data_IF_128575387996
#
_entry.id   IF_128575387996
#
_cell.length_a   1.000
_cell.length_b   1.000
_cell.length_c   1.000
_cell.angle_alpha   90.00
_cell.angle_beta   90.00
_cell.angle_gamma   90.00
#
_symmetry.space_group_name_H-M   'P 1'
#
loop_
_entity.id
_entity.type
_entity.pdbx_description
1 polymer ?
#
# COMPACT_ATOMS: atom_id res chain seq x y z
N UNK A 1 -19.30 8.17 8.39
CA UNK A 1 -18.47 9.01 6.92
C UNK A 1 -17.46 8.48 7.23
N UNK A 2 -16.80 7.08 6.26
CA UNK A 2 -15.70 6.78 6.22
C UNK A 2 -15.74 6.44 4.20
N UNK A 3 -15.19 6.96 3.54
CA UNK A 3 -14.91 7.05 2.22
C UNK A 3 -14.01 6.95 2.03
N UNK A 4 -13.45 5.79 1.18
CA UNK A 4 -11.57 5.77 0.77
C UNK A 4 -11.05 4.97 1.73
N UNK A 5 -10.35 3.17 1.26
CA UNK A 5 -9.19 3.07 1.05
C UNK A 5 -8.87 2.08 -0.62
N UNK A 6 -9.74 2.58 -1.13
CA UNK A 6 -9.83 1.76 -2.73
C UNK A 6 -8.48 2.51 -3.83
N UNK A 7 -8.29 3.30 -3.47
CA UNK A 7 -7.44 4.09 -4.16
C UNK A 7 -5.51 3.68 -4.14
N UNK A 8 -5.30 3.29 -2.92
CA UNK A 8 -4.16 2.97 -1.90
C UNK A 8 -3.69 1.07 -2.09
N UNK A 9 -4.59 0.40 -2.47
CA UNK A 9 -4.82 -0.42 -2.54
C UNK A 9 -4.71 -1.06 -4.13
N UNK A 10 -5.33 -0.66 -5.17
CA UNK A 10 -5.09 -0.13 -6.28
C UNK A 10 -4.02 -0.14 -7.03
N UNK A 11 -3.07 0.41 -6.37
CA UNK A 11 -1.66 1.27 -6.87
C UNK A 11 -0.58 0.08 -6.43
N UNK A 12 -1.16 -1.16 -5.89
CA UNK A 12 -0.36 -1.82 -5.34
C UNK A 12 -0.09 -2.97 -5.98
N UNK A 13 -1.26 -3.47 -6.80
CA UNK A 13 -1.49 -4.32 -7.67
C UNK A 13 -0.47 -4.29 -8.75
N UNK A 14 -0.11 -5.28 -9.78
CA UNK A 14 0.13 -4.95 -11.20
C UNK A 14 -0.46 -4.28 -12.20
N UNK A 15 0.27 -3.34 -13.25
CA UNK A 15 -0.55 -2.80 -14.04
C UNK A 15 -1.77 -3.02 -14.10
N UNK A 16 -3.00 -2.38 -14.68
CA UNK A 16 -3.61 -3.07 -15.22
C UNK A 16 -3.82 -3.78 -16.59
N UNK A 17 -4.81 -4.87 -17.21
CA UNK A 17 -4.22 -5.45 -18.51
C UNK A 17 -4.95 -4.36 -18.87
N UNK A 18 -4.35 -4.19 -20.69
CA UNK A 18 -5.29 -2.78 -21.81
C UNK A 18 -6.02 -2.79 -21.58
N UNK A 19 -6.84 -4.22 -21.80
CA UNK A 19 -8.08 -4.36 -22.00
C UNK A 19 -9.40 -3.34 -21.00
N UNK A 20 -8.80 -3.67 -19.71
CA UNK A 20 -9.21 -3.32 -18.44
C UNK A 20 -9.48 -1.80 -18.11
N UNK A 21 -8.60 -1.09 -19.39
CA UNK A 21 -8.45 0.41 -19.41
C UNK A 21 -9.47 1.04 -20.14
N UNK A 22 -9.57 0.11 -21.38
CA UNK A 22 -9.76 0.55 -22.60
C UNK A 22 -11.04 -0.16 -23.33
N UNK A 23 -11.33 -1.48 -22.38
CA UNK A 23 -12.91 -1.68 -22.66
C UNK A 23 -14.52 -1.22 -22.60
N UNK A 24 -14.53 0.05 -22.40
CA UNK A 24 -15.45 0.67 -22.72
C UNK A 24 -14.86 2.45 -22.66
N UNK A 25 -16.06 2.88 -23.11
CA UNK A 25 -15.94 4.31 -24.07
C UNK A 25 -17.23 5.66 -23.25
N UNK A 26 -16.58 6.65 -22.44
CA UNK A 26 -15.20 6.92 -22.16
C UNK A 26 -15.01 5.61 -20.90
N UNK A 27 -13.74 6.26 -20.90
CA UNK A 27 -12.94 5.21 -20.30
C UNK A 27 -13.10 5.58 -18.54
N UNK A 28 -13.43 6.87 -18.42
CA UNK A 28 -13.57 7.36 -16.91
C UNK A 28 -11.80 7.25 -16.15
N UNK A 29 -11.00 7.07 -17.35
CA UNK A 29 -9.55 7.40 -17.01
C UNK A 29 -8.84 8.66 -17.57
N UNK A 30 -7.77 8.98 -17.36
CA UNK A 30 -6.85 10.34 -17.49
C UNK A 30 -6.10 9.58 -19.20
N UNK A 31 -5.72 10.67 -19.42
CA UNK A 31 -5.88 10.36 -21.35
C UNK A 31 -4.18 9.61 -21.32
N UNK A 32 -2.97 10.05 -20.07
CA UNK A 32 -1.78 9.32 -20.26
C UNK A 32 -2.39 7.65 -19.48
N UNK A 33 -3.41 7.42 -18.94
CA UNK A 33 -3.63 6.36 -18.94
C UNK A 33 -3.84 5.55 -19.70
N UNK A 34 -4.95 5.93 -20.32
CA UNK A 34 -5.43 5.25 -22.02
C UNK A 34 -4.53 5.45 -22.76
N UNK A 35 -3.10 6.11 -22.93
CA UNK A 35 -1.76 5.92 -23.94
C UNK A 35 -1.32 4.75 -23.64
N UNK A 36 -0.93 4.85 -22.47
CA UNK A 36 -0.04 3.86 -21.66
C UNK A 36 -0.77 2.38 -21.56
N UNK A 37 -1.92 2.53 -22.18
CA UNK A 37 -2.91 1.05 -22.53
C UNK A 37 -2.64 0.87 -23.20
N UNK A 38 -2.72 1.53 -24.62
CA UNK A 38 -3.09 1.59 -26.11
C UNK A 38 -1.47 1.20 -26.23
N UNK A 39 -0.17 1.96 -25.83
CA UNK A 39 0.76 1.02 -25.99
C UNK A 39 1.49 -0.13 -25.83
N UNK A 40 0.69 -0.36 -24.15
CA UNK A 40 1.26 -1.72 -24.07
C UNK A 40 -0.22 -2.98 -24.41
N UNK A 41 -0.46 -2.96 -25.25
CA UNK A 41 -1.63 -3.63 -25.95
C UNK A 41 -0.85 -3.85 -27.20
N UNK A 42 -0.10 -2.79 -27.64
CA UNK A 42 0.77 -3.30 -28.93
C UNK A 42 1.84 -3.50 -28.67
N UNK A 43 2.44 -4.33 -27.57
CA UNK A 43 3.50 -5.00 -26.93
C UNK A 43 4.42 -3.76 -26.28
N UNK A 44 4.39 -2.61 -26.45
CA UNK A 44 4.92 -1.57 -25.92
C UNK A 44 5.33 -1.44 -24.33
N UNK A 45 6.84 -1.36 -24.13
CA UNK A 45 7.39 -1.53 -22.35
C UNK A 45 8.23 0.05 -22.43
N UNK A 46 7.96 0.23 -21.25
CA UNK A 46 8.68 1.26 -20.71
C UNK A 46 10.07 0.44 -20.49
N UNK A 47 10.95 1.72 -20.50
CA UNK A 47 12.50 1.55 -19.94
C UNK A 47 12.79 1.19 -18.69
N UNK A 48 11.60 1.29 -18.14
CA UNK A 48 11.91 1.22 -16.43
C UNK A 48 11.20 0.44 -15.70
N UNK A 49 10.89 -0.79 -16.80
CA UNK A 49 10.03 -2.31 -16.96
C UNK A 49 10.93 -3.14 -16.05
N UNK A 50 12.14 -3.06 -15.60
CA UNK A 50 12.81 -3.92 -15.12
C UNK A 50 13.10 -3.29 -13.60
N UNK A 51 13.21 -2.18 -13.46
CA UNK A 51 13.34 -1.56 -12.12
C UNK A 51 11.96 -1.90 -11.37
N UNK A 52 10.73 -1.83 -11.99
CA UNK A 52 9.42 -1.99 -11.60
C UNK A 52 9.30 -3.55 -11.25
N UNK A 53 9.87 -4.24 -11.74
CA UNK A 53 10.24 -5.75 -11.33
C UNK A 53 11.06 -5.90 -9.79
N UNK A 54 11.80 -5.34 -9.78
CA UNK A 54 13.09 -5.36 -8.85
C UNK A 54 12.16 -4.87 -7.40
N UNK A 55 11.66 -3.95 -7.95
CA UNK A 55 11.23 -3.04 -6.94
C UNK A 55 9.88 -3.64 -5.81
N UNK A 56 9.30 -4.32 -6.60
CA UNK A 56 8.15 -5.18 -5.77
C UNK A 56 8.74 -6.35 -5.42
N UNK A 57 10.13 -7.10 -5.77
CA UNK A 57 11.03 -8.11 -5.04
C UNK A 57 11.28 -7.72 -4.12
N UNK A 58 11.94 -6.68 -4.23
CA UNK A 58 12.55 -5.40 -2.69
C UNK A 58 11.47 -5.31 -1.76
N UNK A 59 10.17 -5.05 -2.01
CA UNK A 59 8.92 -4.98 -1.36
C UNK A 59 8.59 -6.54 -0.73
N UNK A 60 8.23 -7.48 -0.96
CA UNK A 60 7.98 -8.52 -0.79
C UNK A 60 8.71 -9.30 0.03
N UNK A 61 9.97 -8.56 -0.24
CA UNK A 61 11.47 -9.68 0.98
C UNK A 61 10.57 -8.85 2.24
N UNK A 62 10.42 -7.70 2.71
CA UNK A 62 10.41 -6.97 3.79
C UNK A 62 9.46 -7.37 4.36
N UNK A 63 9.03 -8.18 5.30
CA UNK A 63 8.79 -9.36 6.78
C UNK A 63 8.73 -8.40 7.85
N UNK A 64 7.65 -7.44 8.03
CA UNK A 64 7.54 -6.78 9.38
C UNK A 64 7.55 -7.66 10.29
N UNK A 65 8.04 -7.20 11.31
CA UNK A 65 7.96 -7.93 13.35
C UNK A 65 7.14 -7.34 13.53
N UNK A 66 6.12 -7.81 14.13
CA UNK A 66 5.00 -7.64 14.97
C UNK A 66 5.63 -7.96 16.72
N UNK A 67 6.31 -6.75 17.52
CA UNK A 67 6.73 -6.87 18.66
C UNK A 67 6.03 -6.41 19.78
N UNK A 68 5.55 -7.08 20.34
CA UNK A 68 4.73 -6.56 21.64
C UNK A 68 5.68 -5.81 22.80
N UNK A 69 5.80 -4.66 22.66
CA UNK A 69 6.70 -3.66 23.76
C UNK A 69 5.97 -3.53 24.83
N UNK A 70 4.74 -3.94 24.98
CA UNK A 70 3.94 -3.50 25.92
C UNK A 70 3.73 -4.23 27.40
N UNK A 71 3.56 -5.58 26.59
CA UNK A 71 3.89 -7.03 27.72
C UNK A 71 4.74 -6.74 28.26
N UNK A 72 5.97 -6.56 27.59
CA UNK A 72 7.34 -6.32 27.74
C UNK A 72 7.70 -5.27 29.16
N UNK A 73 6.66 -4.12 28.66
CA UNK A 73 7.11 -3.13 30.05
C UNK A 73 6.18 -4.02 31.31
N UNK A 74 5.37 -4.33 31.35
CA UNK A 74 4.47 -4.86 31.94
C UNK A 74 5.32 -5.97 32.82
N UNK A 75 5.91 -6.89 32.13
CA UNK A 75 6.52 -7.94 32.89
C UNK A 75 7.51 -6.89 33.91
N UNK A 76 8.32 -6.09 33.57
CA UNK A 76 9.48 -5.38 34.12
C UNK A 76 8.59 -4.43 35.50
N UNK A 77 7.38 -4.38 35.07
CA UNK A 77 6.64 -3.55 36.01
C UNK A 77 5.90 -4.84 37.44
N UNK A 78 5.83 -5.77 37.18
CA UNK A 78 5.39 -7.06 37.84
C UNK A 78 6.69 -7.15 38.64
N UNK A 79 7.56 -7.48 37.99
CA UNK A 79 9.06 -7.60 38.54
C UNK A 79 9.73 -6.91 39.10
N UNK A 80 9.18 -5.44 39.59
CA UNK A 80 9.91 -4.97 40.19
C UNK A 80 9.21 -4.54 41.29
N UNK A 81 8.01 -4.88 41.16
CA UNK A 81 6.77 -4.41 42.01
C UNK A 81 6.85 -5.81 43.06
N UNK A 82 7.19 -6.83 42.80
CA UNK A 82 7.44 -8.08 43.68
C UNK A 82 8.42 -7.64 44.68
N UNK A 83 9.79 -7.50 43.70
CA UNK A 83 11.24 -7.34 44.69
C UNK A 83 10.78 -6.53 45.83
N UNK A 84 10.14 -5.86 45.24
CA UNK A 84 9.84 -4.26 46.57
C UNK A 84 9.38 -4.40 47.41
N UNK A 85 7.88 -5.51 47.30
CA UNK A 85 7.39 -6.27 48.50
C UNK A 85 8.04 -7.40 49.22
N UNK A 86 9.40 -8.04 48.58
CA UNK A 86 9.45 -8.98 49.39
C UNK A 86 11.00 -8.21 49.89
N UNK A 87 11.46 -7.47 49.87
CA UNK A 87 12.65 -6.33 50.36
C UNK A 87 11.91 -5.65 51.87
N UNK A 88 10.42 -5.46 51.53
CA UNK A 88 9.68 -4.81 52.60
C UNK A 88 9.77 -6.01 53.34
N UNK A 89 9.36 -7.43 53.09
CA UNK A 89 8.60 -8.40 54.13
C UNK A 89 10.56 -8.97 54.68
N UNK A 90 11.46 -8.55 54.12
CA UNK A 90 12.86 -8.97 54.46
C UNK A 90 12.84 -7.89 55.37
N UNK A 91 12.87 -6.66 55.30
CA UNK A 91 13.43 -6.06 56.41
C UNK A 91 12.23 -5.49 57.89
N UNK A 92 11.14 -6.34 57.74
CA UNK A 92 10.19 -6.91 58.40
C UNK A 92 10.78 -7.83 59.68
N UNK A 93 10.99 -8.88 58.91
CA UNK A 93 11.69 -10.31 59.35
C UNK A 93 12.42 -10.02 60.55
N UNK A 94 14.06 -9.62 59.87
CA UNK A 94 14.75 -9.08 60.31
C UNK A 94 14.51 -7.62 61.66
N UNK A 95 13.57 -7.22 61.48
CA UNK A 95 13.12 -6.42 62.61
C UNK A 95 12.44 -6.88 64.11
N UNK A 96 11.93 -8.09 63.12
CA UNK A 96 11.63 -9.18 64.63
C UNK A 96 12.21 -10.25 65.16
N UNK A 97 13.33 -10.78 64.61
CA UNK A 97 14.34 -11.49 65.05
C UNK A 97 15.27 -10.97 65.64
N UNK A 98 15.59 -9.59 65.71
CA UNK A 98 16.12 -8.68 66.15
C UNK A 98 15.43 -8.46 67.78
N UNK A 99 14.04 -7.87 67.46
CA UNK A 99 12.84 -8.06 69.04
C UNK A 99 13.24 -9.35 69.53
N UNK A 100 12.89 -10.34 69.12
CA UNK A 100 13.07 -11.33 69.72
C UNK A 100 14.09 -11.88 70.54
N UNK A 101 15.80 -11.88 70.05
CA UNK A 101 16.83 -11.68 70.62
C UNK A 101 16.97 -10.89 71.53
N UNK A 102 16.45 -9.33 71.33
CA UNK A 102 16.83 -7.94 72.67
C UNK A 102 15.71 -8.69 73.78
N UNK A 103 14.68 -9.97 73.58
CA UNK A 103 14.57 -10.21 74.83
C UNK A 103 14.25 -11.61 75.04
N UNK A 104 15.68 -12.09 74.42
CA UNK A 104 15.88 -13.66 74.86
C UNK A 104 14.98 -14.61 74.91
N UNK A 105 13.75 -14.54 73.58
CA UNK A 105 12.99 -15.28 73.24
C UNK A 105 13.72 -15.89 71.93
N UNK A 106 12.86 -17.26 71.63
CA UNK A 106 12.93 -18.00 70.64
C UNK A 106 12.94 -17.73 69.83
N UNK A 107 14.10 -17.94 68.54
CA UNK A 107 14.00 -17.37 67.47
C UNK A 107 14.09 -18.15 65.93
N UNK A 108 14.83 -19.32 66.38
CA UNK A 108 14.38 -20.55 65.36
C UNK A 108 13.55 -20.06 63.83
N UNK A 109 11.92 -20.23 64.42
CA UNK A 109 11.55 -20.07 63.15
C UNK A 109 11.14 -18.84 62.12
N UNK A 110 11.29 -17.95 63.13
CA UNK A 110 11.88 -16.71 62.74
C UNK A 110 12.78 -16.49 61.39
N UNK A 111 13.93 -17.15 61.97
CA UNK A 111 15.30 -17.36 61.44
C UNK A 111 14.55 -17.91 60.26
N UNK A 112 14.12 -19.00 60.08
CA UNK A 112 13.47 -20.10 58.89
C UNK A 112 13.06 -18.58 58.35
N UNK A 113 12.07 -18.55 58.34
CA UNK A 113 10.97 -17.20 57.58
C UNK A 113 12.16 -16.23 56.89
N UNK A 114 12.43 -15.66 57.86
CA UNK A 114 13.75 -14.72 57.33
C UNK A 114 14.48 -15.52 56.16
N UNK A 115 15.16 -16.44 56.13
CA UNK A 115 15.91 -17.13 55.50
C UNK A 115 15.40 -17.91 53.80
N UNK A 116 14.14 -17.81 53.91
CA UNK A 116 12.81 -18.57 53.07
C UNK A 116 12.62 -16.90 52.19
N UNK A 117 12.02 -15.74 53.34
CA UNK A 117 11.82 -14.44 52.38
C UNK A 117 13.24 -14.06 51.51
N UNK A 118 14.07 -14.05 52.20
CA UNK A 118 15.88 -13.86 51.55
C UNK A 118 15.80 -14.41 50.59
N UNK A 119 15.82 -16.01 50.07
CA UNK A 119 15.78 -16.67 48.94
C UNK A 119 14.57 -16.38 48.32
N UNK A 120 13.30 -16.01 48.21
CA UNK A 120 12.20 -15.43 47.42
C UNK A 120 12.95 -14.07 46.73
N UNK A 121 13.65 -13.58 47.83
CA UNK A 121 13.90 -12.01 47.07
C UNK A 121 15.10 -12.31 45.94
N UNK A 122 15.97 -12.98 46.62
CA UNK A 122 17.14 -13.34 45.36
C UNK A 122 16.40 -13.34 44.02
N UNK A 123 15.09 -14.51 43.70
CA UNK A 123 14.58 -14.85 42.76
C UNK A 123 13.77 -13.84 42.51
N UNK A 124 13.36 -13.33 43.03
CA UNK A 124 12.80 -11.77 42.51
C UNK A 124 13.73 -10.93 41.50
N UNK A 125 14.56 -10.54 42.03
CA UNK A 125 15.66 -9.73 41.84
C UNK A 125 16.43 -10.17 40.29
N UNK A 126 16.56 -11.56 40.01
CA UNK A 126 17.23 -12.35 39.16
C UNK A 126 15.64 -12.42 38.13
N UNK A 127 14.62 -12.75 38.41
CA UNK A 127 13.49 -12.24 37.36
C UNK A 127 13.27 -10.66 37.04
N UNK A 128 13.10 -9.73 37.72
CA UNK A 128 13.38 -8.13 37.52
C UNK A 128 14.65 -8.08 36.27
N UNK A 129 15.84 -8.43 36.91
CA UNK A 129 16.98 -8.65 35.69
C UNK A 129 16.94 -9.07 34.06
N UNK A 130 16.04 -10.26 34.31
CA UNK A 130 15.51 -11.33 33.32
C UNK A 130 14.47 -10.38 32.45
N UNK A 131 13.43 -9.76 32.97
CA UNK A 131 12.16 -8.64 32.49
C UNK A 131 12.90 -7.96 31.83
N UNK A 132 13.96 -7.03 32.34
CA UNK A 132 14.82 -5.83 32.00
C UNK A 132 15.57 -6.32 30.72
N UNK A 133 16.29 -7.58 30.92
CA UNK A 133 16.60 -7.58 29.66
C UNK A 133 15.96 -8.04 28.11
N UNK A 134 14.95 -8.48 28.78
CA UNK A 134 13.79 -9.24 28.29
C UNK A 134 13.16 -7.88 26.97
N UNK A 135 12.82 -6.48 27.75
CA UNK A 135 12.77 -5.52 27.32
C UNK A 135 13.45 -4.84 26.51
N UNK A 136 14.75 -5.17 26.40
CA UNK A 136 15.72 -4.22 26.41
C UNK A 136 15.94 -4.94 24.93
N UNK A 137 15.79 -6.04 24.49
CA UNK A 137 15.72 -6.92 23.15
C UNK A 137 14.65 -7.09 22.55
N UNK A 138 13.69 -6.55 23.45
CA UNK A 138 12.26 -6.04 22.59
C UNK A 138 12.14 -4.64 21.84
N UNK A 139 12.90 -3.75 22.62
CA UNK A 139 13.56 -2.62 21.90
C UNK A 139 13.94 -2.57 20.60
N UNK A 140 14.78 -3.39 20.88
CA UNK A 140 15.96 -3.19 19.63
C UNK A 140 15.10 -3.65 18.43
N UNK A 141 14.56 -4.83 18.87
CA UNK A 141 13.45 -5.40 17.60
C UNK A 141 12.22 -4.61 16.88
N UNK A 142 11.55 -4.10 18.00
CA UNK A 142 10.65 -2.76 17.99
C UNK A 142 11.40 -1.47 16.24
N UNK A 143 12.36 -1.17 16.88
CA UNK A 143 13.47 -0.67 16.07
C UNK A 143 13.91 -0.65 14.99
N UNK A 144 14.18 -2.18 14.97
CA UNK A 144 14.36 -3.18 13.77
C UNK A 144 13.17 -2.62 12.54
N UNK A 145 11.99 -3.08 13.25
CA UNK A 145 10.88 -3.08 12.68
C UNK A 145 10.19 -1.83 12.17
N UNK A 146 10.43 -0.82 12.87
CA UNK A 146 10.30 0.31 12.69
C UNK A 146 10.75 0.43 11.00
N UNK A 147 12.08 0.73 11.14
CA UNK A 147 13.22 0.88 10.18
C UNK A 147 12.69 0.03 8.79
N UNK A 148 12.28 -1.10 8.95
CA UNK A 148 11.71 -2.52 7.85
C UNK A 148 10.97 -1.32 7.31
N UNK A 149 9.49 -0.77 8.20
CA UNK A 149 8.44 0.07 7.36
C UNK A 149 8.62 0.50 7.08
N UNK A 150 9.79 1.82 7.17
CA UNK A 150 10.15 2.96 7.33
C UNK A 150 10.51 2.98 4.86
N UNK A 151 11.65 1.51 5.33
CA UNK A 151 12.15 1.20 4.23
C UNK A 151 11.34 0.35 3.33
N UNK A 152 10.09 0.30 3.37
CA UNK A 152 8.64 -0.30 2.55
C UNK A 152 8.27 0.88 2.08
N UNK A 153 8.04 1.62 2.98
CA UNK A 153 7.35 2.69 2.54
C UNK A 153 8.09 3.40 1.48
N UNK A 154 9.44 4.20 1.73
CA UNK A 154 10.05 4.32 0.44
C UNK A 154 10.51 3.88 -0.71
N UNK A 155 10.25 2.48 -0.27
CA UNK A 155 10.32 2.07 -1.69
C UNK A 155 8.66 1.66 -2.67
N UNK A 156 8.15 2.06 -1.95
CA UNK A 156 6.24 1.72 -2.42
C UNK A 156 6.28 2.66 -2.72
N UNK A 157 7.06 4.35 -2.06
CA UNK A 157 6.91 5.72 -3.04
C UNK A 157 7.64 5.44 -4.39
N UNK A 158 9.05 5.01 -4.25
CA UNK A 158 9.76 4.74 -5.35
C UNK A 158 9.17 4.25 -6.30
N UNK A 159 8.14 3.30 -6.07
CA UNK A 159 7.45 2.30 -7.10
C UNK A 159 6.36 3.27 -7.76
N UNK A 160 5.45 3.90 -6.81
CA UNK A 160 4.62 4.85 -6.99
C UNK A 160 5.17 5.58 -8.50
N UNK A 161 6.40 6.18 -8.09
CA UNK A 161 6.70 7.39 -8.99
C UNK A 161 7.52 6.49 -10.16
N UNK A 162 8.11 5.74 -10.23
CA UNK A 162 8.05 4.58 -11.28
C UNK A 162 6.96 3.85 -12.56
N UNK A 163 6.42 4.09 -11.54
CA UNK A 163 5.03 3.58 -12.54
C UNK A 163 3.96 4.99 -13.10
N UNK A 164 4.39 6.25 -12.97
CA UNK A 164 4.16 7.21 -13.21
C UNK A 164 5.13 7.74 -14.51
N UNK A 165 6.58 7.37 -14.22
CA UNK A 165 7.27 7.72 -15.03
C UNK A 165 6.90 6.37 -16.62
N UNK A 166 7.31 5.16 -16.37
CA UNK A 166 6.36 4.21 -17.01
C UNK A 166 5.74 4.10 -18.11
N UNK A 167 4.08 5.25 -17.21
CA UNK A 167 2.93 5.36 -18.27
C UNK A 167 3.27 7.07 -18.67
N UNK A 168 4.38 7.53 -18.60
CA UNK A 168 4.66 9.19 -19.17
C UNK A 168 5.24 8.61 -20.48
N UNK A 169 6.36 7.54 -20.10
CA UNK A 169 7.33 7.26 -21.35
C UNK A 169 6.66 6.71 -22.61
N UNK A 170 5.32 5.88 -22.17
CA UNK A 170 4.50 4.96 -23.32
C UNK A 170 3.97 6.24 -23.89
N UNK A 171 3.17 6.85 -22.85
CA UNK A 171 1.81 8.13 -23.39
C UNK A 171 2.51 8.71 -24.44
N UNK A 172 3.93 9.21 -24.31
CA UNK A 172 4.85 10.18 -25.27
C UNK A 172 4.66 9.52 -26.52
N UNK A 173 5.39 8.24 -26.53
CA UNK A 173 5.82 6.93 -27.26
C UNK A 173 4.53 7.11 -28.01
N UNK A 174 3.78 6.54 -27.57
CA UNK A 174 2.05 6.80 -28.87
C UNK A 174 1.20 8.05 -29.34
N UNK A 175 1.95 8.75 -28.38
CA UNK A 175 1.30 10.45 -28.82
C UNK A 175 0.99 11.06 -29.93
N UNK A 176 2.17 10.49 -31.53
CA UNK A 176 2.01 11.48 -32.78
C UNK A 176 0.97 10.14 -33.24
N UNK A 177 1.07 8.31 -32.91
CA UNK A 177 -0.29 7.85 -33.27
C UNK A 177 -1.57 7.78 -33.14
N UNK A 178 -1.68 8.64 -31.56
CA UNK A 178 -2.68 9.18 -30.94
C UNK A 178 -3.53 10.70 -31.53
N UNK A 179 -2.78 11.13 -31.88
CA UNK A 179 -3.05 12.74 -33.30
C UNK A 179 -3.52 11.85 -34.77
N UNK A 180 -2.92 11.38 -34.93
CA UNK A 180 -3.39 10.58 -36.24
C UNK A 180 -4.49 9.94 -35.93
N UNK A 181 -5.10 9.31 -34.83
CA UNK A 181 -6.55 8.66 -34.97
C UNK A 181 -7.34 10.09 -34.25
N UNK A 182 -6.97 10.93 -34.09
CA UNK A 182 -8.05 11.88 -33.77
C UNK A 182 -8.33 12.73 -35.16
N UNK A 183 -8.06 12.44 -36.18
CA UNK A 183 -8.38 12.63 -37.63
C UNK A 183 -9.58 11.74 -38.24
N UNK A 184 -9.57 11.05 -37.54
CA UNK A 184 -11.10 9.71 -37.51
C UNK A 184 -12.34 9.97 -36.72
N UNK A 185 -11.63 11.11 -35.84
CA UNK A 185 -12.78 11.24 -34.48
C UNK A 185 -13.51 12.38 -34.76
N UNK A 186 -15.19 12.37 -34.99
CA UNK A 186 -15.83 13.48 -35.38
C UNK A 186 -15.94 14.70 -34.51
N UNK A 187 -16.04 16.13 -34.75
CA UNK A 187 -15.94 17.29 -34.29
C UNK A 187 -14.29 17.83 -33.85
N UNK A 188 -13.55 17.17 -33.84
CA UNK A 188 -12.26 17.31 -33.62
C UNK A 188 -11.16 18.01 -34.75
N UNK A 189 -10.25 18.71 -34.23
CA UNK A 189 -9.02 19.13 -34.93
C UNK A 189 -7.66 19.04 -34.57
N UNK A 190 -7.34 17.36 -35.31
CA UNK A 190 -5.85 17.21 -34.87
C UNK A 190 -4.61 18.30 -34.91
N UNK A 191 -4.39 19.39 -35.45
CA UNK A 191 -3.41 20.47 -35.04
C UNK A 191 -3.43 21.01 -33.97
N UNK A 192 -4.83 20.86 -33.34
CA UNK A 192 -5.10 21.60 -31.99
C UNK A 192 -4.59 20.93 -30.84
N UNK A 193 -4.77 19.19 -30.84
CA UNK A 193 -4.16 18.68 -29.78
C UNK A 193 -2.84 18.75 -29.46
N UNK A 194 -1.68 19.86 -29.23
CA UNK A 194 -0.43 20.44 -29.53
C UNK A 194 0.84 19.26 -29.34
N UNK A 195 1.81 19.10 -28.74
CA UNK A 195 2.89 17.88 -29.15
C UNK A 195 3.22 17.04 -28.17
N UNK A 196 2.12 17.31 -27.15
CA UNK A 196 2.20 16.04 -26.04
C UNK A 196 1.22 15.73 -25.13
N UNK A 197 0.66 14.68 -24.65
CA UNK A 197 -0.12 14.52 -23.81
C UNK A 197 -0.48 15.29 -22.55
N UNK A 198 0.30 16.10 -22.39
CA UNK A 198 0.09 17.45 -21.63
C UNK A 198 -0.81 18.86 -21.38
N UNK A 199 -0.61 18.81 -23.22
CA UNK A 199 -0.94 19.72 -24.08
C UNK A 199 -2.02 19.66 -24.62
N UNK A 200 -2.89 18.24 -24.80
CA UNK A 200 -4.57 17.94 -25.02
C UNK A 200 -5.40 18.48 -24.02
N UNK A 201 -5.67 19.84 -24.68
CA UNK A 201 -7.15 20.95 -24.14
C UNK A 201 -8.17 20.02 -25.45
N UNK A 202 -8.43 19.22 -26.05
CA UNK A 202 -9.60 18.86 -26.62
C UNK A 202 -10.66 17.81 -25.52
N UNK A 203 -11.53 17.27 -25.82
CA UNK A 203 -12.61 16.83 -25.21
C UNK A 203 -12.14 15.57 -24.99
N UNK A 204 -12.36 15.39 -23.21
CA UNK A 204 -12.20 13.72 -23.16
C UNK A 204 -12.63 12.56 -23.73
N UNK A 205 -14.03 12.53 -24.48
CA UNK A 205 -14.33 11.44 -25.09
C UNK A 205 -13.87 11.17 -26.34
N UNK A 206 -13.38 12.66 -27.09
CA UNK A 206 -12.51 12.74 -28.19
C UNK A 206 -10.99 12.13 -27.63
N UNK A 207 -10.50 12.46 -26.88
CA UNK A 207 -9.69 11.74 -26.32
C UNK A 207 -9.00 9.57 -26.45
N UNK A 208 -10.44 9.62 -25.43
CA UNK A 208 -10.69 8.22 -25.22
C UNK A 208 -11.14 7.44 -26.28
N UNK A 209 -11.88 7.69 -26.81
CA UNK A 209 -12.01 7.33 -28.86
C UNK A 209 -10.86 7.49 -29.38
N UNK A 210 -10.08 8.30 -29.26
CA UNK A 210 -8.60 8.29 -30.56
C UNK A 210 -7.97 7.47 -29.56
N UNK A 211 -7.83 7.21 -28.06
CA UNK A 211 -6.96 5.95 -27.78
C UNK A 211 -7.21 4.54 -27.58
N UNK A 212 -8.43 4.34 -27.73
CA UNK A 212 -8.76 3.08 -28.37
C UNK A 212 -8.19 2.63 -29.52
N UNK A 213 -8.67 3.83 -30.42
CA UNK A 213 -8.34 3.40 -31.89
C UNK A 213 -7.07 2.63 -32.25
N UNK A 214 -6.11 3.60 -31.17
CA UNK A 214 -4.86 2.92 -31.73
C UNK A 214 -4.09 2.09 -30.74
N UNK A 215 -5.05 1.72 -30.06
CA UNK A 215 -4.63 0.19 -29.01
C UNK A 215 -5.04 -0.79 -30.11
N UNK A 216 -4.06 -2.33 -29.70
CA UNK A 216 -4.49 -3.51 -30.21
C UNK A 216 -5.16 -4.05 -29.28
N UNK A 217 -7.08 -4.38 -30.15
CA UNK A 217 -7.51 -4.99 -28.75
C UNK A 217 -8.34 -6.17 -29.71
N UNK A 218 -7.75 -7.44 -28.37
CA UNK A 218 -8.78 -8.51 -28.82
C UNK A 218 -10.23 -9.25 -28.10
N UNK A 219 -10.52 -7.98 -27.73
CA UNK A 219 -12.34 -7.35 -27.11
C UNK A 219 -12.84 -6.77 -27.61
N UNK A 220 -14.39 -6.71 -27.60
CA UNK A 220 -14.71 -5.65 -28.31
C UNK A 220 -15.15 -4.52 -27.28
N UNK A 221 -15.63 -3.43 -27.51
CA UNK A 221 -15.52 -2.15 -26.32
C UNK A 221 -16.93 -1.79 -26.09
N UNK A 222 -16.74 -2.03 -25.42
CA UNK A 222 -18.67 -1.49 -24.89
C UNK A 222 -18.51 0.43 -25.35
N UNK A 223 -19.67 1.23 -26.01
CA UNK A 223 -19.99 2.31 -25.66
C UNK A 223 -21.22 2.90 -25.15
N UNK A 224 -20.51 3.41 -24.06
CA UNK A 224 -21.39 4.22 -23.57
C UNK A 224 -22.52 5.25 -23.86
N UNK A 225 -23.61 5.52 -23.72
CA UNK A 225 -25.04 6.19 -23.81
C UNK A 225 -24.45 7.41 -24.54
N UNK A 226 -23.21 8.44 -23.97
CA UNK A 226 -22.68 9.79 -24.35
C UNK A 226 -21.97 8.97 -25.90
N UNK A 227 -21.34 8.47 -25.39
CA UNK A 227 -20.00 8.07 -26.49
C UNK A 227 -20.65 7.91 -27.99
N UNK A 228 -22.07 6.99 -27.91
CA UNK A 228 -22.94 6.51 -29.01
C UNK A 228 -23.80 8.23 -29.21
N UNK A 229 -24.14 9.10 -28.24
CA UNK A 229 -24.50 10.03 -28.74
C UNK A 229 -23.82 11.34 -29.54
N UNK A 230 -22.45 11.25 -29.17
CA UNK A 230 -21.88 12.09 -29.59
C UNK A 230 -21.41 11.57 -30.94
N UNK A 231 -21.33 10.29 -31.65
CA UNK A 231 -21.28 9.88 -32.74
C UNK A 231 -22.14 9.93 -33.48
N UNK A 232 -23.43 10.00 -33.05
CA UNK A 232 -24.68 10.13 -34.01
C UNK A 232 -24.82 11.42 -33.95
N UNK A 233 -24.45 11.99 -33.39
CA UNK A 233 -24.80 13.64 -33.69
C UNK A 233 -23.63 14.35 -34.44
N UNK A 234 -22.42 14.06 -34.51
CA UNK A 234 -21.39 14.54 -35.34
C UNK A 234 -20.43 13.83 -36.40
N UNK A 235 -21.31 12.51 -36.38
CA UNK A 235 -20.34 11.59 -36.90
C UNK A 235 -21.42 11.03 -38.82
N UNK A 236 -20.34 10.87 -39.53
CA UNK A 236 -21.13 10.78 -40.91
C UNK A 236 -20.75 8.87 -40.79
N UNK A 237 -19.47 8.60 -40.10
CA UNK A 237 -18.54 7.42 -40.09
C UNK A 237 -19.64 6.74 -38.93
N UNK A 238 -19.54 5.23 -39.00
CA UNK A 238 -19.80 4.15 -38.30
C UNK A 238 -19.23 4.23 -36.88
N UNK A 239 -19.40 3.79 -35.79
CA UNK A 239 -18.55 3.49 -34.37
C UNK A 239 -17.59 2.64 -34.88
N UNK A 240 -17.60 1.30 -35.15
CA UNK A 240 -16.52 0.64 -35.47
C UNK A 240 -14.95 1.30 -36.63
N UNK A 241 -15.80 2.14 -37.58
CA UNK A 241 -14.92 2.86 -38.61
C UNK A 241 -14.54 3.95 -37.98
N UNK A 242 -14.63 4.65 -36.12
CA UNK A 242 -13.89 5.71 -35.65
C UNK A 242 -12.75 4.78 -34.92
N UNK A 243 -13.75 3.70 -34.53
CA UNK A 243 -12.46 2.94 -33.19
C UNK A 243 -11.55 1.83 -34.37
N UNK A 244 -11.80 1.71 -35.22
CA UNK A 244 -11.40 0.63 -35.97
C UNK A 244 -11.25 -0.96 -34.91
N UNK A 245 -12.10 -0.47 -34.17
CA UNK A 245 -12.50 -1.99 -33.29
C UNK A 245 -13.91 -2.62 -33.48
N UNK A 246 -13.72 -3.49 -32.75
CA UNK A 246 -15.49 -4.55 -32.27
C UNK A 246 -15.67 -3.55 -31.70
N UNK A 247 -17.39 -3.50 -31.97
CA UNK A 247 -18.01 -2.50 -31.14
C UNK A 247 -19.12 -3.32 -30.29
N UNK A 248 -19.57 -3.18 -28.81
CA UNK A 248 -20.45 -2.98 -27.93
C UNK A 248 -21.30 -2.27 -28.08
N UNK A 249 -22.81 -1.70 -28.28
CA UNK A 249 -23.55 -0.51 -28.22
C UNK A 249 -24.35 -0.77 -27.09
N UNK A 250 -24.55 -0.09 -26.14
CA UNK A 250 -26.03 0.21 -25.06
C UNK A 250 -27.27 -0.47 -25.54
N UNK A 251 -27.59 -1.73 -25.07
CA UNK A 251 -29.10 -1.76 -25.64
C UNK A 251 -29.81 -0.81 -25.55
N UNK A 252 -30.44 -0.59 -26.98
CA UNK A 252 -31.38 0.05 -26.97
C UNK A 252 -32.63 -0.34 -26.20
N UNK A 253 -33.25 0.38 -25.37
CA UNK A 253 -34.08 -0.34 -24.88
C UNK A 253 -35.38 -0.41 -25.81
N UNK A 254 -36.24 -1.54 -25.08
CA UNK A 254 -37.60 -1.56 -26.52
C UNK A 254 -37.89 -0.50 -26.50
N UNK A 255 -38.68 0.62 -27.36
CA UNK A 255 -39.04 1.46 -27.58
C UNK A 255 -40.79 0.87 -26.76
N UNK A 256 -41.58 1.89 -25.85
CA UNK A 256 -42.33 1.72 -25.30
C UNK A 256 -43.68 1.48 -26.41
#
# INVERSE_FOLDING_TARGET
>A
MTGAPASDEAEKRPSPAPEAVLDQVPTGTSLRRELAAAARSRGRESSVRDDLGRLREEIAAIGVESVDLAGARQRVAEASGEEERLKERVAALRGDVRARRAVEAETDEALGDLESAAAELSNAQTERIAAEQALERARERAARARDERERRLELEDRLRNRRREARHELAIDVYPAFRDGLASVPGVDPPRAGAGPSEYEGPRLAASLAAVRIADLDAAVALGVEAARWLAERGERSPEAVLDETVVRPDRAPDP
#
